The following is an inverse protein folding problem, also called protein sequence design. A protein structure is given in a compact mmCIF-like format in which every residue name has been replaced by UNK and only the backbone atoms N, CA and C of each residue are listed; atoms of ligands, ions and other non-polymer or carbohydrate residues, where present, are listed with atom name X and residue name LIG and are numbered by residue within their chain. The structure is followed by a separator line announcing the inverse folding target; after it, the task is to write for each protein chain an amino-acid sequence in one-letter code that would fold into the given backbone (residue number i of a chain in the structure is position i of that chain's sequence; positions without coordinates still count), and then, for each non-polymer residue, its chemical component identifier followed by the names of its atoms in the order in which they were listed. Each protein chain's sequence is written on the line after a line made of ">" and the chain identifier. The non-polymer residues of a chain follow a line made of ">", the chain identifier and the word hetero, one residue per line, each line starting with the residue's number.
data_IF_669422242204
#
_entry.id   IF_669422242204
#
_cell.length_a   1.000
_cell.length_b   1.000
_cell.length_c   1.000
_cell.angle_alpha   90.00
_cell.angle_beta   90.00
_cell.angle_gamma   90.00
#
_symmetry.space_group_name_H-M   'P 1'
#
loop_
_entity.id
_entity.type
_entity.pdbx_description
1 polymer ?
#
# COMPACT_ATOMS: atom_id res chain seq x y z
N UNK A 1 -43.39 -15.62 -36.17
CA UNK A 1 -42.18 -16.31 -37.10
C UNK A 1 -43.06 -17.64 -37.13
N UNK A 2 -42.96 -17.84 -38.11
CA UNK A 2 -43.75 -19.58 -38.67
C UNK A 2 -42.93 -20.67 -38.16
N UNK A 3 -43.23 -21.52 -36.87
CA UNK A 3 -42.61 -22.49 -36.60
C UNK A 3 -42.52 -23.47 -37.08
N UNK A 4 -41.25 -23.89 -37.43
CA UNK A 4 -41.38 -24.69 -38.55
C UNK A 4 -40.86 -26.03 -37.63
N UNK A 5 -41.63 -26.89 -38.50
CA UNK A 5 -41.86 -27.92 -37.73
C UNK A 5 -40.85 -29.12 -38.03
N UNK A 6 -40.41 -29.77 -36.65
CA UNK A 6 -39.02 -31.06 -36.89
C UNK A 6 -39.52 -32.08 -36.39
N UNK A 7 -39.55 -33.20 -37.48
CA UNK A 7 -39.97 -34.22 -37.67
C UNK A 7 -39.29 -35.47 -36.48
N UNK A 8 -39.98 -36.63 -35.82
CA UNK A 8 -39.32 -37.81 -34.56
C UNK A 8 -38.10 -38.02 -35.27
N UNK A 9 -37.86 -38.21 -36.48
CA UNK A 9 -36.61 -38.94 -37.65
C UNK A 9 -35.59 -37.96 -36.97
N UNK A 10 -35.79 -36.59 -37.40
CA UNK A 10 -34.80 -35.62 -37.13
C UNK A 10 -34.21 -35.12 -35.70
N UNK A 11 -35.19 -35.79 -35.12
CA UNK A 11 -34.60 -35.52 -33.47
C UNK A 11 -34.20 -36.90 -33.29
N UNK A 12 -34.46 -37.97 -34.01
CA UNK A 12 -33.21 -39.45 -33.59
C UNK A 12 -32.37 -38.90 -34.04
N UNK A 13 -32.06 -38.28 -35.47
CA UNK A 13 -30.41 -38.32 -36.25
C UNK A 13 -29.82 -37.40 -34.80
N UNK A 14 -30.33 -36.24 -34.54
CA UNK A 14 -30.04 -35.46 -33.49
C UNK A 14 -29.61 -36.07 -31.71
N UNK A 15 -30.43 -36.63 -31.66
CA UNK A 15 -29.68 -37.85 -30.40
C UNK A 15 -28.55 -38.66 -30.57
N UNK A 16 -28.84 -38.98 -31.64
CA UNK A 16 -27.53 -39.83 -32.22
C UNK A 16 -26.16 -39.27 -32.25
N UNK A 17 -26.29 -37.63 -32.47
CA UNK A 17 -25.29 -37.02 -32.56
C UNK A 17 -25.03 -36.24 -30.93
N UNK A 18 -25.87 -36.44 -30.28
CA UNK A 18 -25.60 -36.44 -28.64
C UNK A 18 -26.31 -34.57 -28.70
N UNK A 19 -27.57 -34.21 -29.37
CA UNK A 19 -28.04 -33.36 -29.18
C UNK A 19 -29.86 -33.54 -28.83
N UNK A 20 -30.08 -33.19 -27.68
CA UNK A 20 -31.17 -33.79 -27.23
C UNK A 20 -32.32 -32.50 -28.16
N UNK A 21 -33.67 -33.11 -28.03
CA UNK A 21 -34.68 -32.33 -28.73
C UNK A 21 -35.26 -30.89 -28.32
N UNK A 22 -34.68 -30.36 -27.04
CA UNK A 22 -34.77 -29.05 -26.78
C UNK A 22 -34.26 -28.28 -27.17
N UNK A 23 -32.62 -28.46 -27.72
CA UNK A 23 -31.67 -28.10 -28.23
C UNK A 23 -32.16 -27.67 -29.79
N UNK A 24 -32.12 -28.40 -30.26
CA UNK A 24 -32.84 -29.03 -31.49
C UNK A 24 -33.63 -27.78 -32.19
N UNK A 25 -34.90 -28.02 -30.96
CA UNK A 25 -36.12 -26.96 -31.15
C UNK A 25 -35.74 -25.25 -31.20
N UNK A 26 -34.73 -24.95 -29.82
CA UNK A 26 -34.02 -23.63 -29.74
C UNK A 26 -33.49 -23.41 -30.79
N UNK A 27 -32.52 -24.12 -31.59
CA UNK A 27 -31.59 -23.79 -32.56
C UNK A 27 -32.31 -23.04 -33.75
N UNK A 28 -33.85 -24.18 -34.20
CA UNK A 28 -34.72 -24.08 -35.07
C UNK A 28 -35.84 -22.76 -35.02
N UNK A 29 -36.14 -22.63 -34.15
CA UNK A 29 -37.58 -22.32 -33.66
C UNK A 29 -36.95 -20.76 -33.10
N UNK A 30 -35.71 -20.93 -32.42
CA UNK A 30 -35.78 -19.37 -31.64
C UNK A 30 -34.27 -18.21 -32.30
N UNK A 31 -33.07 -19.67 -33.11
CA UNK A 31 -31.65 -19.11 -33.53
C UNK A 31 -32.38 -18.73 -34.88
N UNK A 32 -33.04 -19.63 -35.90
CA UNK A 32 -33.47 -19.87 -37.27
C UNK A 32 -32.40 -20.45 -37.91
N UNK A 33 -31.84 -21.55 -36.98
CA UNK A 33 -31.17 -22.63 -37.81
C UNK A 33 -31.81 -23.13 -38.49
N UNK A 34 -31.38 -23.84 -39.88
CA UNK A 34 -31.70 -24.98 -40.75
C UNK A 34 -31.61 -26.41 -40.03
N UNK A 35 -33.02 -27.24 -40.33
CA UNK A 35 -32.87 -28.12 -39.34
C UNK A 35 -31.53 -29.27 -39.46
N UNK A 36 -31.10 -29.18 -40.91
CA UNK A 36 -29.88 -29.91 -40.70
C UNK A 36 -28.58 -29.64 -39.69
N UNK A 37 -28.37 -27.86 -40.01
CA UNK A 37 -27.29 -27.55 -38.83
C UNK A 37 -28.01 -27.60 -37.34
N UNK A 38 -28.94 -27.95 -37.07
CA UNK A 38 -29.50 -27.89 -35.98
C UNK A 38 -29.30 -29.14 -35.38
N UNK A 39 -29.41 -30.33 -36.49
CA UNK A 39 -29.51 -31.46 -35.70
C UNK A 39 -27.73 -32.47 -36.24
N UNK A 40 -26.44 -31.41 -36.64
CA UNK A 40 -25.59 -31.90 -36.81
C UNK A 40 -24.59 -31.25 -36.35
N UNK A 41 -24.78 -30.01 -35.66
CA UNK A 41 -23.71 -28.96 -34.97
C UNK A 41 -23.56 -29.31 -33.79
N UNK A 42 -22.22 -30.06 -33.20
CA UNK A 42 -22.10 -30.45 -31.69
C UNK A 42 -22.12 -29.37 -30.78
N UNK A 43 -22.78 -29.36 -29.73
CA UNK A 43 -23.19 -28.37 -28.28
C UNK A 43 -21.37 -28.12 -28.34
N UNK A 44 -21.35 -27.19 -27.46
CA UNK A 44 -19.58 -26.37 -27.48
C UNK A 44 -19.86 -26.71 -25.89
N UNK A 45 -19.23 -27.62 -25.38
CA UNK A 45 -18.59 -27.95 -24.13
C UNK A 45 -18.03 -26.89 -23.23
N UNK A 46 -18.94 -26.36 -22.95
CA UNK A 46 -18.40 -25.02 -22.04
C UNK A 46 -17.62 -25.96 -20.58
N UNK A 47 -18.58 -27.50 -19.96
CA UNK A 47 -17.94 -28.24 -19.34
C UNK A 47 -16.62 -28.48 -19.34
N UNK A 48 -16.15 -28.82 -20.14
CA UNK A 48 -14.52 -29.17 -20.13
C UNK A 48 -13.42 -27.90 -20.02
N UNK A 49 -14.08 -27.45 -19.95
CA UNK A 49 -12.81 -25.78 -18.77
C UNK A 49 -12.23 -26.67 -17.54
N UNK A 50 -11.68 -27.90 -17.81
CA UNK A 50 -10.85 -28.52 -16.76
C UNK A 50 -9.66 -27.51 -16.58
N UNK A 51 -9.76 -26.73 -16.09
CA UNK A 51 -8.42 -26.67 -15.75
C UNK A 51 -7.26 -27.49 -15.07
N UNK A 52 -6.10 -27.92 -15.75
CA UNK A 52 -5.96 -29.47 -15.74
C UNK A 52 -5.36 -29.65 -14.39
N UNK A 53 -6.40 -30.35 -13.80
CA UNK A 53 -6.27 -30.47 -12.07
C UNK A 53 -4.35 -30.48 -12.13
N UNK A 54 -4.03 -31.72 -12.84
CA UNK A 54 -2.43 -32.13 -12.99
C UNK A 54 -1.50 -31.20 -12.67
N UNK A 55 -1.76 -29.51 -13.07
CA UNK A 55 -0.94 -28.29 -13.55
C UNK A 55 -1.23 -27.58 -12.14
N UNK A 56 -2.49 -28.01 -11.56
CA UNK A 56 -3.08 -26.97 -10.44
C UNK A 56 -2.18 -27.51 -9.41
N UNK A 57 -2.10 -28.96 -8.97
CA UNK A 57 -1.10 -29.81 -7.94
C UNK A 57 0.01 -29.54 -7.93
N UNK A 58 0.72 -29.86 -9.39
CA UNK A 58 2.49 -28.81 -9.38
C UNK A 58 2.53 -27.70 -9.15
N UNK A 59 1.16 -26.58 -9.22
CA UNK A 59 1.38 -25.51 -9.14
C UNK A 59 2.02 -25.38 -7.64
N UNK A 60 0.86 -26.27 -6.65
CA UNK A 60 0.98 -26.40 -5.24
C UNK A 60 2.09 -26.72 -4.76
N UNK A 61 3.27 -28.01 -5.38
CA UNK A 61 4.02 -28.27 -5.32
C UNK A 61 4.79 -27.67 -5.28
N UNK A 62 4.99 -27.10 -6.38
CA UNK A 62 5.84 -25.35 -6.66
C UNK A 62 5.55 -24.52 -5.33
N UNK A 63 4.70 -24.59 -4.49
CA UNK A 63 4.64 -23.07 -3.72
C UNK A 63 3.80 -22.19 -4.15
N UNK A 64 2.95 -22.56 -5.46
CA UNK A 64 2.41 -21.59 -6.40
C UNK A 64 0.73 -21.14 -5.86
N UNK A 65 0.50 -20.80 -4.77
CA UNK A 65 -0.92 -20.81 -4.23
C UNK A 65 -2.15 -20.95 -6.13
N UNK A 66 -3.04 -21.43 -5.88
CA UNK A 66 -4.05 -21.79 -7.16
C UNK A 66 -4.65 -20.47 -7.15
N UNK A 67 -4.70 -19.15 -6.65
CA UNK A 67 -5.07 -18.03 -7.44
C UNK A 67 -4.11 -16.83 -8.13
N UNK A 68 -2.98 -17.42 -7.61
CA UNK A 68 -1.23 -16.93 -7.96
C UNK A 68 -1.44 -17.68 -9.54
N UNK A 69 -1.79 -19.12 -9.43
CA UNK A 69 -1.76 -19.66 -10.89
C UNK A 69 -2.50 -19.29 -11.49
N UNK A 70 -4.03 -19.44 -11.37
CA UNK A 70 -5.12 -18.77 -12.29
C UNK A 70 -5.26 -17.51 -12.80
N UNK A 71 -4.28 -16.70 -11.91
CA UNK A 71 -4.14 -15.30 -12.71
C UNK A 71 -3.21 -15.56 -13.75
N UNK A 72 -2.11 -15.86 -13.48
CA UNK A 72 -0.74 -16.01 -14.43
C UNK A 72 -1.49 -16.78 -15.71
N UNK A 73 -2.56 -17.41 -15.54
CA UNK A 73 -3.55 -18.32 -17.36
C UNK A 73 -3.84 -16.80 -17.29
N UNK A 74 -4.77 -16.37 -17.16
CA UNK A 74 -5.58 -15.05 -17.20
C UNK A 74 -5.02 -14.27 -17.81
N UNK A 75 -3.35 -13.87 -17.41
CA UNK A 75 -2.69 -12.69 -17.95
C UNK A 75 -1.91 -13.72 -19.32
N UNK A 76 -2.60 -14.77 -19.84
CA UNK A 76 -1.57 -15.32 -21.02
C UNK A 76 -0.36 -16.23 -20.82
N UNK A 77 -0.28 -16.29 -19.94
CA UNK A 77 0.99 -17.27 -18.96
C UNK A 77 0.88 -18.77 -19.42
N UNK A 78 1.76 -19.38 -19.69
CA UNK A 78 1.48 -21.07 -20.24
C UNK A 78 0.98 -21.88 -19.10
N UNK A 79 0.27 -22.45 -19.05
CA UNK A 79 0.14 -23.36 -17.56
C UNK A 79 0.97 -24.23 -17.00
N UNK A 80 1.52 -24.83 -17.63
CA UNK A 80 2.57 -25.44 -16.95
C UNK A 80 3.76 -24.30 -16.43
N UNK A 81 4.28 -23.34 -17.38
CA UNK A 81 5.46 -22.05 -16.84
C UNK A 81 4.47 -21.45 -15.93
N UNK A 82 3.06 -21.25 -15.40
CA UNK A 82 2.24 -20.62 -14.27
C UNK A 82 2.23 -21.67 -13.16
N UNK A 83 2.90 -22.67 -12.96
CA UNK A 83 2.93 -23.56 -12.14
C UNK A 83 4.27 -23.87 -12.00
N UNK A 84 5.20 -23.88 -12.68
CA UNK A 84 6.84 -24.30 -12.36
C UNK A 84 7.59 -22.63 -12.14
N UNK A 85 6.61 -21.67 -12.49
CA UNK A 85 7.51 -20.39 -12.19
C UNK A 85 7.37 -19.81 -10.42
N UNK A 86 8.55 -20.01 -9.88
CA UNK A 86 8.44 -19.97 -8.83
C UNK A 86 8.42 -18.24 -8.46
N UNK A 87 7.66 -18.00 -7.26
CA UNK A 87 7.27 -16.20 -6.83
C UNK A 87 8.92 -16.02 -6.64
N UNK A 88 9.53 -14.90 -7.53
CA UNK A 88 10.82 -14.17 -7.89
C UNK A 88 11.29 -14.17 -6.52
N UNK A 89 10.92 -14.03 -5.17
CA UNK A 89 11.66 -14.31 -3.80
C UNK A 89 10.95 -15.42 -3.04
N UNK A 90 10.99 -16.47 -3.62
CA UNK A 90 10.42 -17.46 -2.47
C UNK A 90 11.67 -18.05 -2.09
N UNK A 91 12.68 -18.04 -1.78
CA UNK A 91 13.63 -18.52 -1.38
C UNK A 91 14.29 -17.82 0.36
N UNK A 92 13.95 -16.19 -0.46
CA UNK A 92 14.17 -15.26 0.45
C UNK A 92 12.97 -14.77 1.49
N UNK A 93 11.83 -15.30 0.86
CA UNK A 93 10.92 -15.17 1.93
C UNK A 93 10.76 -16.31 2.90
N UNK A 94 11.09 -17.62 2.35
CA UNK A 94 11.15 -18.48 3.23
C UNK A 94 12.37 -18.17 4.35
N UNK A 95 13.60 -17.57 3.84
CA UNK A 95 14.35 -17.28 4.81
C UNK A 95 14.07 -16.67 5.79
N UNK A 96 13.09 -15.35 5.52
CA UNK A 96 12.02 -14.23 6.03
C UNK A 96 11.07 -14.70 7.17
N UNK A 97 10.82 -16.01 7.03
CA UNK A 97 9.80 -16.52 7.72
C UNK A 97 10.65 -17.40 8.86
N UNK A 98 11.44 -17.95 8.53
CA UNK A 98 12.59 -18.85 9.52
C UNK A 98 13.37 -17.44 10.11
N UNK A 99 13.31 -16.45 9.87
CA UNK A 99 14.32 -15.08 10.87
C UNK A 99 12.60 -14.93 11.32
N UNK A 100 11.56 -14.61 11.31
CA UNK A 100 10.13 -14.53 12.49
C UNK A 100 9.95 -13.43 11.52
N UNK A 101 10.13 -12.88 10.53
CA UNK A 101 9.92 -12.05 9.62
C UNK A 101 8.55 -12.61 8.95
N UNK A 102 7.48 -11.82 9.36
CA UNK A 102 6.04 -12.23 8.55
C UNK A 102 6.32 -11.62 7.02
N UNK A 103 5.15 -12.54 5.97
CA UNK A 103 5.05 -12.53 4.81
C UNK A 103 4.83 -10.60 4.42
N UNK A 104 4.19 -10.17 5.26
CA UNK A 104 4.22 -8.44 4.91
C UNK A 104 4.88 -7.50 5.04
N UNK A 105 5.95 -8.06 6.11
CA UNK A 105 7.31 -7.23 6.93
C UNK A 105 8.12 -7.49 5.38
N UNK A 106 8.22 -8.62 5.73
CA UNK A 106 9.22 -9.01 4.24
C UNK A 106 8.81 -8.10 2.79
N UNK A 107 7.42 -8.28 2.44
CA UNK A 107 7.05 -7.19 1.43
C UNK A 107 7.17 -5.96 1.42
N UNK A 108 6.80 -5.14 2.35
CA UNK A 108 6.92 -4.23 2.97
C UNK A 108 8.23 -3.39 2.73
N UNK A 109 9.13 -4.06 3.22
CA UNK A 109 10.72 -3.79 2.97
C UNK A 109 11.16 -3.62 1.83
N UNK A 110 10.71 -4.60 0.52
CA UNK A 110 11.04 -4.68 -0.45
C UNK A 110 10.31 -3.41 -1.37
N UNK A 111 9.44 -2.77 -0.67
CA UNK A 111 8.67 -2.11 -1.96
C UNK A 111 9.31 -0.80 -1.19
N UNK A 112 9.84 -0.80 0.10
CA UNK A 112 11.08 1.00 0.59
C UNK A 112 12.28 0.35 -0.20
N UNK A 113 12.52 -0.52 -1.14
CA UNK A 113 13.88 -0.58 -2.04
C UNK A 113 15.04 -1.47 -0.87
N UNK A 114 14.20 -2.05 -0.24
CA UNK A 114 15.30 -3.25 0.50
C UNK A 114 15.84 -4.18 -0.96
N UNK A 115 17.06 -4.95 -0.60
CA UNK A 115 17.22 -6.00 -1.42
C UNK A 115 16.42 -7.48 -0.69
N UNK A 116 16.17 -8.40 -1.39
CA UNK A 116 15.68 -9.29 -1.45
C UNK A 116 16.60 -10.05 0.27
N UNK A 117 17.73 -10.36 0.09
CA UNK A 117 18.27 -10.84 1.39
C UNK A 117 18.53 -10.11 2.43
N UNK A 118 18.03 -8.73 2.43
CA UNK A 118 18.33 -7.59 3.46
C UNK A 118 16.90 -7.58 4.47
N UNK A 119 15.72 -7.94 3.14
CA UNK A 119 14.59 -8.05 3.24
C UNK A 119 14.18 -8.86 4.37
N UNK A 120 14.96 -10.31 4.19
CA UNK A 120 14.64 -11.33 4.75
C UNK A 120 15.38 -11.81 6.08
N UNK A 121 16.59 -10.92 6.41
CA UNK A 121 17.71 -11.24 7.27
C UNK A 121 17.75 -10.02 8.29
N UNK A 122 17.56 -8.72 8.01
CA UNK A 122 17.10 -7.88 9.19
C UNK A 122 16.07 -8.18 10.10
N UNK A 123 16.87 -8.12 11.24
CA UNK A 123 15.69 -8.23 12.40
C UNK A 123 14.55 -7.26 12.58
N UNK A 124 13.24 -7.21 13.27
CA UNK A 124 11.98 -6.52 13.38
C UNK A 124 12.52 -5.44 14.20
N UNK A 125 12.18 -4.45 13.84
CA UNK A 125 12.62 -3.30 15.32
C UNK A 125 11.62 -3.61 16.14
N UNK A 126 12.33 -3.81 17.59
CA UNK A 126 11.93 -4.20 19.03
C UNK A 126 10.23 -4.59 18.95
N UNK A 127 10.16 -6.03 18.44
CA UNK A 127 8.78 -6.21 18.21
C UNK A 127 8.03 -6.72 19.86
N UNK A 128 8.70 -6.33 21.10
CA UNK A 128 8.37 -6.58 22.14
C UNK A 128 8.59 -5.57 23.03
N UNK A 129 8.86 -3.96 22.83
CA UNK A 129 9.21 -3.01 23.34
C UNK A 129 8.24 -2.64 23.99
N UNK A 130 6.89 -2.95 23.80
CA UNK A 130 5.54 -2.07 24.50
C UNK A 130 5.64 -3.44 25.67
N UNK A 131 6.08 -4.79 25.66
CA UNK A 131 5.43 -5.74 26.26
C UNK A 131 6.82 -5.59 27.53
N UNK A 132 8.19 -5.59 27.40
CA UNK A 132 9.40 -5.32 27.72
C UNK A 132 9.45 -4.07 28.82
N UNK A 133 9.27 -2.96 28.22
CA UNK A 133 8.58 -1.73 29.01
C UNK A 133 7.22 -0.93 30.08
N UNK A 134 6.50 -2.26 29.80
CA UNK A 134 5.42 -1.94 30.02
C UNK A 134 4.61 -1.57 31.44
N UNK A 135 5.36 -1.09 32.76
CA UNK A 135 5.28 -0.46 33.46
C UNK A 135 5.76 1.13 33.27
N UNK A 136 7.19 1.23 32.73
CA UNK A 136 7.53 2.44 32.41
C UNK A 136 6.28 3.53 31.34
N UNK A 137 5.56 2.66 30.47
CA UNK A 137 5.03 3.43 29.55
C UNK A 137 3.74 3.67 30.02
N UNK A 138 3.26 2.92 31.01
CA UNK A 138 2.12 3.81 31.91
C UNK A 138 2.43 5.13 32.64
N UNK A 139 3.59 5.37 33.48
CA UNK A 139 4.44 6.19 33.37
C UNK A 139 4.70 7.44 33.13
N UNK A 140 5.14 6.78 31.55
CA UNK A 140 5.20 8.11 30.77
C UNK A 140 4.06 8.67 30.17
N UNK A 141 3.17 7.93 30.10
CA UNK A 141 1.56 8.28 29.34
C UNK A 141 0.95 9.13 30.36
N UNK A 142 1.02 8.89 31.32
CA UNK A 142 0.86 9.93 33.34
C UNK A 142 1.70 10.76 33.94
N UNK A 143 2.66 10.94 32.65
CA UNK A 143 3.41 12.18 32.90
C UNK A 143 3.51 12.79 31.32
N UNK A 144 2.72 12.65 30.21
CA UNK A 144 2.10 13.44 29.23
C UNK A 144 3.11 12.76 27.98
N UNK A 145 4.05 11.87 28.38
CA UNK A 145 5.06 11.49 27.40
C UNK A 145 4.21 10.68 26.39
N UNK A 146 4.48 10.78 25.03
CA UNK A 146 3.76 10.12 23.75
C UNK A 146 4.84 8.67 23.98
N UNK A 147 3.94 7.83 23.97
CA UNK A 147 4.73 6.48 23.60
C UNK A 147 6.29 6.29 22.34
N UNK A 148 6.11 7.54 21.31
CA UNK A 148 7.12 7.23 20.04
C UNK A 148 8.03 8.23 20.62
N UNK A 149 7.62 9.26 21.69
CA UNK A 149 9.12 10.03 22.60
C UNK A 149 9.42 9.47 23.06
N UNK A 150 8.47 8.10 24.34
CA UNK A 150 9.51 7.76 24.76
C UNK A 150 10.23 6.30 24.25
N UNK A 151 9.59 5.75 23.61
CA UNK A 151 10.38 4.99 22.30
C UNK A 151 11.68 5.60 22.08
N UNK A 152 11.72 6.62 21.37
CA UNK A 152 12.77 7.11 20.98
C UNK A 152 13.80 7.21 22.03
N UNK A 153 13.44 8.19 23.18
CA UNK A 153 14.59 8.09 24.00
C UNK A 153 14.97 6.91 24.44
N UNK A 154 14.55 5.75 24.84
CA UNK A 154 15.15 4.35 25.33
C UNK A 154 15.86 3.68 24.16
N UNK A 155 15.27 3.47 22.88
CA UNK A 155 16.27 2.84 22.06
C UNK A 155 17.08 3.47 20.83
N UNK A 156 16.74 4.49 20.79
CA UNK A 156 17.40 5.75 19.91
C UNK A 156 18.52 6.20 20.62
N UNK A 157 17.80 7.05 21.79
CA UNK A 157 19.24 7.83 22.74
C UNK A 157 19.65 7.23 23.72
N UNK A 158 19.00 5.79 24.61
CA UNK A 158 20.03 5.04 25.00
C UNK A 158 19.23 5.71 26.74
N UNK A 159 18.35 6.50 26.61
CA UNK A 159 17.92 6.70 28.09
C UNK A 159 17.44 5.50 29.40
N UNK A 160 17.64 5.69 30.70
CA UNK A 160 17.42 4.69 31.22
C UNK A 160 15.78 4.98 30.95
N UNK A 161 14.78 3.52 31.10
CA UNK A 161 13.39 3.42 30.74
C UNK A 161 12.65 4.46 32.20
N UNK A 162 13.65 4.45 33.06
CA UNK A 162 12.30 5.47 33.99
C UNK A 162 12.77 6.79 33.84
N UNK A 163 14.17 7.40 33.73
CA UNK A 163 14.22 8.71 33.34
C UNK A 163 13.79 9.15 31.74
N UNK A 164 13.66 8.24 31.02
CA UNK A 164 12.85 8.31 29.60
C UNK A 164 10.89 8.34 30.21
N UNK A 165 10.78 8.15 30.90
CA UNK A 165 9.30 8.23 31.29
C UNK A 165 8.66 9.29 32.26
N UNK A 166 10.02 9.83 32.39
CA UNK A 166 9.59 10.98 33.88
C UNK A 166 10.10 12.21 33.11
N UNK A 167 10.88 12.67 32.54
CA UNK A 167 11.70 13.99 31.49
C UNK A 167 10.64 14.46 30.76
N UNK A 168 10.15 15.62 31.23
CA UNK A 168 9.08 16.19 30.88
C UNK A 168 9.88 16.67 29.16
N UNK A 169 8.77 16.97 28.21
CA UNK A 169 9.50 16.86 27.02
C UNK A 169 9.79 18.85 26.96
N UNK A 170 10.66 19.35 26.32
CA UNK A 170 10.79 20.31 25.78
C UNK A 170 9.73 21.03 25.14
N UNK A 171 8.85 22.03 25.76
CA UNK A 171 8.13 22.98 24.43
C UNK A 171 8.95 23.79 24.16
N UNK A 172 9.14 23.56 22.99
CA UNK A 172 9.40 24.55 21.84
C UNK A 172 8.28 25.48 21.41
N UNK A 173 8.83 27.05 21.78
CA UNK A 173 7.83 27.90 21.40
C UNK A 173 8.16 28.29 19.96
N UNK A 174 6.97 28.45 19.16
CA UNK A 174 7.00 28.18 17.67
C UNK A 174 7.71 29.69 17.30
N UNK A 175 8.49 30.04 16.61
CA UNK A 175 8.99 31.44 16.23
C UNK A 175 7.37 32.24 15.99
N UNK A 176 6.74 31.59 15.37
CA UNK A 176 5.13 32.98 15.49
C UNK A 176 4.85 33.08 16.25
N UNK A 177 4.95 32.13 17.47
CA UNK A 177 4.92 32.62 19.05
C UNK A 177 5.39 33.48 19.13
N UNK A 178 6.87 33.43 18.96
CA UNK A 178 7.93 34.72 19.62
C UNK A 178 7.58 35.94 19.10
N UNK A 179 7.50 35.93 17.52
CA UNK A 179 6.72 37.22 16.96
C UNK A 179 5.97 37.88 17.59
N UNK A 180 4.71 37.14 17.95
CA UNK A 180 3.58 37.49 18.59
C UNK A 180 4.08 38.38 20.21
N UNK A 181 4.86 37.87 20.27
CA UNK A 181 4.70 38.36 21.85
C UNK A 181 5.76 39.70 21.47
N UNK A 182 6.47 39.62 20.33
CA UNK A 182 7.33 40.62 20.55
C UNK A 182 6.28 41.63 19.87
N UNK A 183 4.84 41.32 19.47
CA UNK A 183 4.22 42.56 19.30
C UNK A 183 3.70 42.39 17.48
N UNK A 184 4.39 41.59 16.76
CA UNK A 184 4.47 41.41 15.07
C UNK A 184 3.05 39.79 15.37
N UNK A 185 2.38 40.10 14.22
CA UNK A 185 1.26 39.38 14.30
C UNK A 185 2.01 38.09 13.20
N UNK A 186 1.13 37.02 13.48
CA UNK A 186 1.78 35.94 12.99
C UNK A 186 1.30 35.82 11.53
N UNK A 187 0.75 36.68 10.97
CA UNK A 187 0.01 36.96 9.74
C UNK A 187 1.46 37.86 8.77
N UNK A 188 2.47 38.86 9.79
CA UNK A 188 3.27 39.56 9.51
C UNK A 188 4.54 38.81 9.48
N UNK A 189 4.58 37.60 10.37
CA UNK A 189 6.15 36.92 10.36
C UNK A 189 5.68 36.21 9.06
N UNK A 190 4.60 35.63 8.67
CA UNK A 190 5.07 34.21 7.34
C UNK A 190 5.05 35.20 6.25
N UNK A 191 4.52 36.32 6.07
CA UNK A 191 4.53 37.45 4.68
C UNK A 191 5.90 37.65 4.75
N UNK A 192 6.81 38.06 5.72
CA UNK A 192 8.80 38.20 5.98
C UNK A 192 8.97 37.20 5.41
N UNK A 193 8.72 36.33 6.37
CA UNK A 193 9.38 35.12 6.02
C UNK A 193 9.36 34.22 4.58
N UNK A 194 7.87 34.72 3.83
CA UNK A 194 8.05 34.64 2.38
C UNK A 194 8.78 35.47 1.62
N UNK A 195 8.87 36.60 2.26
CA UNK A 195 9.65 37.98 1.20
C UNK A 195 11.21 37.61 1.49
N UNK A 196 11.49 36.42 1.88
CA UNK A 196 12.90 36.09 2.02
C UNK A 196 13.97 36.37 3.44
N UNK A 197 12.98 37.58 4.46
CA UNK A 197 13.72 37.87 5.32
C UNK A 197 14.08 36.39 6.46
N UNK A 198 14.82 36.73 7.05
CA UNK A 198 15.62 35.66 8.38
C UNK A 198 14.49 35.46 9.12
N UNK A 199 14.35 34.30 9.86
CA UNK A 199 13.40 34.03 10.88
C UNK A 199 13.63 34.75 12.33
N UNK A 200 14.78 35.17 12.24
CA UNK A 200 15.32 36.49 14.01
C UNK A 200 14.52 37.60 13.29
N UNK A 201 14.80 38.28 11.77
CA UNK A 201 14.36 39.87 11.82
C UNK A 201 12.96 39.92 11.47
N UNK A 202 12.17 38.66 10.80
CA UNK A 202 10.91 38.54 10.96
C UNK A 202 10.28 38.74 12.12
N UNK A 203 11.02 37.92 13.42
CA UNK A 203 10.62 37.81 14.95
C UNK A 203 10.70 38.92 15.72
N UNK A 204 11.33 39.96 15.32
CA UNK A 204 12.31 40.93 16.44
C UNK A 204 11.87 42.28 15.76
N UNK A 205 12.27 42.64 14.33
CA UNK A 205 12.06 43.56 13.29
C UNK A 205 10.47 44.48 13.56
N UNK A 206 9.94 45.84 14.75
CA UNK A 206 8.93 46.09 14.62
C UNK A 206 7.83 46.54 13.22
N UNK A 207 7.06 46.73 13.12
CA UNK A 207 5.98 46.71 11.80
C UNK A 207 5.67 48.78 11.77
N UNK A 208 6.35 49.14 11.73
CA UNK A 208 6.13 50.56 11.70
C UNK A 208 4.84 51.22 10.28
N UNK A 209 4.48 51.70 10.89
CA UNK A 209 3.03 52.13 10.15
C UNK A 209 3.34 53.19 9.05
N UNK A 210 4.76 54.30 9.52
CA UNK A 210 4.64 55.57 8.71
C UNK A 210 5.35 55.18 7.29
N UNK A 211 5.82 55.02 6.42
CA UNK A 211 6.75 54.84 4.90
C UNK A 211 7.74 55.90 5.20
N UNK A 212 7.57 57.22 5.87
CA UNK A 212 9.00 57.98 5.54
C UNK A 212 9.84 57.34 6.72
N UNK A 213 9.09 57.14 7.93
CA UNK A 213 10.39 56.25 9.19
C UNK A 213 11.00 55.15 8.81
N UNK A 214 10.15 53.91 7.91
CA UNK A 214 10.42 52.52 7.69
C UNK A 214 11.78 52.47 6.65
N UNK A 215 12.13 53.96 5.75
CA UNK A 215 13.51 54.11 5.05
C UNK A 215 14.35 54.14 6.02
N UNK A 216 14.56 55.38 7.08
CA UNK A 216 15.94 55.20 7.98
C UNK A 216 16.22 54.33 8.68
N UNK A 217 15.23 53.25 9.14
CA UNK A 217 15.40 52.21 10.30
C UNK A 217 15.91 51.45 9.58
N UNK A 218 15.63 51.49 8.15
CA UNK A 218 16.01 49.49 7.32
C UNK A 218 17.58 49.86 6.95
N UNK A 219 17.81 51.73 6.55
CA UNK A 219 19.27 51.68 6.56
C UNK A 219 20.21 51.46 7.59
N UNK A 220 19.46 52.41 9.28
CA UNK A 220 20.36 51.37 10.60
C UNK A 220 20.28 50.20 11.06
N UNK A 221 19.27 49.62 10.67
CA UNK A 221 19.51 47.86 10.80
C UNK A 221 20.20 46.97 10.12
N UNK A 222 20.52 47.48 8.97
CA UNK A 222 21.08 47.04 7.98
C UNK A 222 22.37 47.08 8.24
N UNK A 223 22.71 48.53 8.34
CA UNK A 223 24.41 48.65 8.85
C UNK A 223 24.73 48.11 10.51
N UNK A 224 24.00 48.06 11.17
CA UNK A 224 24.12 47.15 12.73
C UNK A 224 24.17 45.67 12.25
N UNK A 225 23.60 45.19 11.05
CA UNK A 225 23.88 43.52 10.90
C UNK A 225 24.98 43.39 10.28
N UNK A 226 26.12 44.46 9.54
CA UNK A 226 26.67 44.38 8.56
C UNK A 226 28.32 44.57 9.68
N UNK A 227 27.92 45.04 10.67
CA UNK A 227 28.81 45.93 11.72
C UNK A 227 29.58 44.73 12.67
N UNK A 228 28.80 43.16 12.86
CA UNK A 228 29.01 43.02 13.97
C UNK A 228 29.79 41.62 13.10
#
# INVERSE_FOLDING_TARGET
>A
MTRIYITDEQYLIANRNGISKKNVYQRVNEYGWSVEKAITQPLHNTKNKKTDRSLMLLAELNGVNYGTYKKRIKDGMDPHEAAVKCNKYSMELQMALDNGIGTEAFYARLRRGMTPYEAATQPLKHKNFSKEYKEELEIAKSNGIAYQTFYKRVMDLGFDPMEAATKKPIKRISNAAIAIKNGISEKTYYQRVYKGWSKEDAMTIPVVKNKRYFNREQKANLHRSTSA
#
